data_IF_746332661491
#
_entry.id   IF_746332661491
#
_cell.length_a   1.000
_cell.length_b   1.000
_cell.length_c   1.000
_cell.angle_alpha   90.00
_cell.angle_beta   90.00
_cell.angle_gamma   90.00
#
_symmetry.space_group_name_H-M   'P 1'
#
loop_
_entity.id
_entity.type
_entity.pdbx_description
1 polymer ?
#
# COMPACT_ATOMS: atom_id res chain seq x y z
N UNK A 1 2.66 -17.99 -13.98
CA UNK A 1 3.05 -17.29 -12.56
C UNK A 1 3.79 -16.31 -12.72
N UNK A 2 5.51 -16.32 -13.16
CA UNK A 2 6.21 -15.86 -13.39
C UNK A 2 6.30 -14.28 -13.23
N UNK A 3 5.55 -13.93 -14.08
CA UNK A 3 5.12 -12.43 -14.78
C UNK A 3 4.30 -11.48 -13.43
N UNK A 4 3.77 -12.79 -12.75
CA UNK A 4 2.38 -11.87 -11.77
C UNK A 4 3.64 -11.91 -10.86
N UNK A 5 4.25 -12.64 -10.18
CA UNK A 5 5.32 -12.71 -9.04
C UNK A 5 6.26 -11.31 -9.10
N UNK A 6 6.78 -11.22 -10.17
CA UNK A 6 7.47 -9.82 -10.89
C UNK A 6 6.74 -8.79 -10.79
N UNK A 7 5.28 -8.91 -11.31
CA UNK A 7 4.35 -7.53 -11.20
C UNK A 7 4.70 -6.79 -9.81
N UNK A 8 4.10 -8.03 -9.23
CA UNK A 8 4.17 -7.87 -7.17
C UNK A 8 5.38 -7.11 -7.19
N UNK A 9 6.36 -7.84 -7.41
CA UNK A 9 7.91 -6.98 -6.96
C UNK A 9 7.98 -5.69 -7.27
N UNK A 10 7.78 -5.49 -8.75
CA UNK A 10 7.77 -4.44 -8.89
C UNK A 10 7.07 -2.76 -8.10
N UNK A 11 5.68 -3.50 -8.09
CA UNK A 11 4.80 -2.66 -7.01
C UNK A 11 4.98 -2.54 -5.24
N UNK A 12 5.89 -3.33 -5.29
CA UNK A 12 6.25 -3.47 -3.70
C UNK A 12 7.48 -2.61 -3.26
N UNK A 13 8.29 -2.78 -4.02
CA UNK A 13 9.50 -1.97 -3.89
C UNK A 13 9.38 -0.29 -3.86
N UNK A 14 8.73 0.26 -4.61
CA UNK A 14 8.06 1.71 -4.79
C UNK A 14 7.53 1.97 -3.28
N UNK A 15 6.47 0.70 -3.61
CA UNK A 15 5.40 1.46 -1.91
C UNK A 15 6.44 1.53 -0.47
N UNK A 16 7.23 0.62 -0.70
CA UNK A 16 8.19 0.17 0.68
C UNK A 16 8.90 1.40 0.32
N UNK A 17 9.54 2.07 -0.54
CA UNK A 17 10.15 3.42 -0.32
C UNK A 17 9.75 4.55 0.01
N UNK A 18 8.24 4.69 -0.45
CA UNK A 18 7.34 6.15 -0.08
C UNK A 18 7.10 5.27 0.80
N UNK A 19 6.58 4.49 1.75
CA UNK A 19 6.03 4.48 2.87
C UNK A 19 7.27 4.79 3.97
N UNK A 20 8.19 3.94 3.84
CA UNK A 20 9.34 4.06 4.76
C UNK A 20 9.70 5.26 5.12
N UNK A 21 9.73 6.03 3.74
CA UNK A 21 10.06 7.98 3.59
C UNK A 21 9.21 8.45 4.37
N UNK A 22 8.10 8.39 3.99
CA UNK A 22 7.35 9.07 4.71
C UNK A 22 6.76 8.98 6.20
N UNK A 23 7.01 7.58 6.47
CA UNK A 23 6.92 7.37 8.11
C UNK A 23 8.80 8.21 8.64
N UNK A 24 9.36 7.76 8.56
CA UNK A 24 10.87 8.37 8.90
C UNK A 24 10.93 10.41 8.33
N UNK A 25 10.01 10.71 7.76
CA UNK A 25 9.52 12.04 7.92
C UNK A 25 8.43 12.50 8.27
N UNK A 26 7.63 11.78 9.26
CA UNK A 26 6.26 11.50 10.25
C UNK A 26 7.06 11.28 11.93
N UNK A 27 8.73 11.24 11.51
CA UNK A 27 9.56 10.91 12.99
C UNK A 27 9.27 9.99 13.33
N UNK A 28 9.20 8.69 12.56
CA UNK A 28 9.25 6.99 12.59
C UNK A 28 10.62 7.23 12.55
N UNK A 29 11.54 6.90 13.75
CA UNK A 29 12.39 6.65 13.98
C UNK A 29 12.92 5.25 14.38
N UNK A 30 12.07 5.14 15.45
CA UNK A 30 12.53 3.17 15.92
C UNK A 30 12.61 2.51 14.84
N UNK A 31 13.83 1.63 14.50
CA UNK A 31 14.03 0.44 13.65
C UNK A 31 12.93 -0.53 13.94
N UNK A 32 12.62 -0.82 14.72
CA UNK A 32 11.32 -1.73 15.22
C UNK A 32 10.21 -0.99 14.22
N UNK A 33 9.59 -0.05 14.49
CA UNK A 33 8.51 0.43 14.14
C UNK A 33 8.96 0.59 12.57
N UNK A 34 9.72 0.87 12.39
CA UNK A 34 10.28 1.10 10.58
C UNK A 34 9.87 -0.35 10.05
N UNK A 35 10.59 -1.32 10.81
CA UNK A 35 10.25 -3.24 10.45
C UNK A 35 9.14 -3.07 10.41
N UNK A 36 7.77 -3.19 11.62
CA UNK A 36 6.60 -3.30 11.22
C UNK A 36 5.90 -2.58 10.32
N UNK A 37 5.94 -1.41 10.07
CA UNK A 37 5.36 -0.80 8.67
C UNK A 37 6.22 -1.35 7.03
N UNK A 38 7.00 -1.89 6.87
CA UNK A 38 7.39 -2.30 6.02
C UNK A 38 7.11 -4.25 6.14
N UNK A 39 6.84 -4.73 7.29
CA UNK A 39 6.16 -6.25 7.28
C UNK A 39 4.43 -6.36 6.71
N UNK A 40 4.25 -4.87 7.40
CA UNK A 40 2.55 -4.80 7.03
C UNK A 40 2.66 -4.80 5.84
N UNK A 41 2.81 -3.93 5.01
CA UNK A 41 3.25 -3.66 3.85
C UNK A 41 3.30 -4.79 2.65
N UNK A 42 4.26 -5.46 3.31
CA UNK A 42 4.91 -7.17 2.43
C UNK A 42 3.62 -7.58 2.64
N UNK A 43 2.62 -7.68 3.54
CA UNK A 43 1.41 -8.07 3.53
C UNK A 43 0.36 -8.09 2.73
N UNK A 44 -0.04 -6.78 2.94
CA UNK A 44 -1.33 -6.18 2.42
C UNK A 44 -0.62 -5.83 0.80
N UNK A 45 -0.03 -5.29 0.45
CA UNK A 45 0.10 -5.03 -0.85
C UNK A 45 0.13 -6.05 -1.74
N UNK A 46 0.31 -7.13 -1.71
CA UNK A 46 1.02 -8.08 -2.90
C UNK A 46 -0.82 -8.32 -2.96
N UNK A 47 -1.39 -8.60 -1.97
CA UNK A 47 -3.17 -9.02 -1.71
C UNK A 47 -3.17 -8.04 -2.66
N UNK A 48 -3.46 -6.95 -2.03
CA UNK A 48 -4.15 -6.20 -3.00
C UNK A 48 -3.49 -5.74 -4.71
N UNK A 49 -2.13 -5.86 -4.87
CA UNK A 49 -1.95 -5.83 -6.30
C UNK A 49 -2.70 -6.87 -6.67
N UNK A 50 -2.80 -8.43 -6.03
CA UNK A 50 -2.94 -9.26 -6.97
C UNK A 50 -4.41 -9.40 -7.26
N UNK A 51 -5.20 -9.12 -6.19
CA UNK A 51 -6.74 -8.76 -6.15
C UNK A 51 -7.24 -7.84 -7.67
N UNK A 52 -5.98 -6.47 -7.93
CA UNK A 52 -6.46 -5.93 -8.67
C UNK A 52 -5.91 -6.07 -9.89
N UNK A 53 -5.58 -7.09 -10.54
CA UNK A 53 -5.03 -7.82 -11.59
C UNK A 53 -5.80 -8.73 -12.14
N UNK A 54 -6.66 -9.33 -11.10
CA UNK A 54 -8.09 -10.40 -11.29
C UNK A 54 -8.88 -9.12 -11.56
N UNK A 55 -9.42 -7.87 -11.02
CA UNK A 55 -10.33 -7.26 -11.41
C UNK A 55 -10.38 -6.60 -12.98
N UNK A 56 -9.27 -6.44 -13.18
CA UNK A 56 -8.47 -6.16 -14.39
C UNK A 56 -9.13 -7.06 -15.67
N UNK A 57 -8.34 -8.38 -15.42
CA UNK A 57 -8.39 -9.66 -16.11
C UNK A 57 -10.28 -9.93 -16.40
N UNK A 58 -11.42 -9.71 -15.12
CA UNK A 58 -12.57 -9.92 -15.12
C UNK A 58 -13.54 -9.18 -15.79
N UNK A 59 -13.15 -7.62 -15.69
CA UNK A 59 -14.32 -6.55 -16.08
C UNK A 59 -13.16 -5.54 -16.97
N UNK A 60 -12.06 -5.25 -17.27
CA UNK A 60 -11.33 -4.09 -17.77
C UNK A 60 -10.44 -3.40 -16.60
N UNK A 61 -9.49 -2.88 -17.08
CA UNK A 61 -8.63 -1.76 -16.38
C UNK A 61 -9.67 -0.59 -16.11
N UNK A 62 -10.01 -0.07 -17.09
CA UNK A 62 -10.71 1.25 -17.20
C UNK A 62 -12.69 1.40 -16.92
N UNK A 63 -13.10 -0.21 -16.25
CA UNK A 63 -14.20 -0.21 -16.01
C UNK A 63 -14.29 0.13 -14.75
N UNK A 64 -15.58 0.72 -14.35
CA UNK A 64 -16.19 1.60 -12.68
C UNK A 64 -16.30 0.05 -12.07
N UNK A 65 -16.08 -1.14 -12.15
CA UNK A 65 -16.11 -1.95 -11.07
C UNK A 65 -14.42 -1.97 -10.77
N UNK A 66 -14.04 -2.43 -11.63
CA UNK A 66 -12.78 -2.43 -11.23
C UNK A 66 -11.85 -1.29 -10.36
N UNK A 67 -12.13 -0.01 -10.80
CA UNK A 67 -12.31 0.89 -9.76
C UNK A 67 -12.75 0.74 -8.39
N UNK A 68 -14.02 0.38 -8.36
CA UNK A 68 -14.59 0.48 -7.25
C UNK A 68 -13.76 -0.88 -6.35
N UNK A 69 -13.33 -2.04 -6.92
CA UNK A 69 -12.84 -3.25 -5.96
C UNK A 69 -11.66 -2.95 -5.69
N UNK A 70 -10.41 -1.81 -6.30
CA UNK A 70 -9.25 -1.08 -6.10
C UNK A 70 -9.83 -0.63 -4.91
N UNK A 71 -10.67 0.56 -4.96
CA UNK A 71 -11.06 1.09 -3.60
C UNK A 71 -11.56 0.56 -2.33
N UNK A 72 -12.08 -0.39 -2.47
CA UNK A 72 -12.72 -1.40 -1.78
C UNK A 72 -11.35 -2.01 -0.51
N UNK A 73 -9.89 -2.51 -1.72
CA UNK A 73 -8.97 -3.34 -1.61
C UNK A 73 -8.23 -2.26 -0.77
N UNK A 74 -7.73 -1.08 -1.17
CA UNK A 74 -6.74 -0.06 -0.73
C UNK A 74 -7.95 0.30 0.89
N UNK A 75 -9.48 0.60 1.10
CA UNK A 75 -9.86 0.52 2.54
C UNK A 75 -9.78 -0.40 3.38
N UNK A 76 -9.53 -1.68 2.85
CA UNK A 76 -9.06 -3.14 3.39
C UNK A 76 -7.30 -2.81 3.85
N UNK A 77 -6.63 -2.60 3.14
CA UNK A 77 -5.30 -2.56 3.31
C UNK A 77 -5.39 -1.33 4.76
N UNK A 78 -5.83 -0.25 4.06
CA UNK A 78 -5.75 0.76 5.63
C UNK A 78 -6.41 0.40 6.60
N UNK A 79 -7.05 -0.22 6.92
CA UNK A 79 -7.70 -0.84 7.59
C UNK A 79 -7.06 -1.79 8.33
N UNK A 80 -6.35 -3.10 7.68
CA UNK A 80 -5.74 -4.24 8.10
C UNK A 80 -4.24 -3.61 8.89
N UNK A 81 -3.68 -2.49 8.16
CA UNK A 81 -2.05 -1.65 8.46
C UNK A 81 -2.67 -0.77 9.70
N UNK A 82 -3.81 -0.30 10.02
CA UNK A 82 -3.95 0.30 11.40
C UNK A 82 -4.61 -0.51 12.28
N UNK A 83 -5.26 -2.00 12.25
CA UNK A 83 -5.03 -3.25 13.27
C UNK A 83 -3.53 -3.42 13.29
N UNK A 84 -2.73 -3.83 12.40
CA UNK A 84 -1.55 -4.18 13.14
C UNK A 84 -0.36 -2.89 13.58
N UNK A 85 -0.75 -1.95 12.74
CA UNK A 85 -0.33 -1.01 14.29
C UNK A 85 -0.57 -0.33 15.16
N UNK A 86 -2.22 -0.57 15.57
CA UNK A 86 -2.14 -0.33 16.78
C UNK A 86 -1.82 -1.54 17.62
N UNK A 87 -1.71 -2.53 17.70
CA UNK A 87 -1.03 -3.24 18.26
C UNK A 87 0.66 -3.99 18.52
N UNK A 88 0.94 -3.48 17.38
CA UNK A 88 2.79 -3.72 17.26
C UNK A 88 3.69 -2.33 17.01
N UNK A 89 2.98 -0.93 16.45
CA UNK A 89 3.85 0.30 16.60
C UNK A 89 3.94 0.84 18.29
N UNK A 90 5.29 1.41 18.43
CA UNK A 90 5.59 1.75 19.71
C UNK A 90 5.16 3.21 19.19
N UNK A 91 5.39 4.03 18.15
CA UNK A 91 5.19 5.18 17.79
C UNK A 91 3.19 6.19 17.85
N UNK A 92 3.42 6.56 18.68
CA UNK A 92 1.89 7.49 18.80
C UNK A 92 1.80 9.11 17.99
N UNK A 93 2.61 9.40 17.32
CA UNK A 93 2.64 11.20 17.66
C UNK A 93 1.01 11.72 16.59
N UNK A 94 0.93 10.73 15.81
CA UNK A 94 -0.71 11.54 14.84
C UNK A 94 -1.46 10.22 15.08
N UNK A 95 -1.50 9.23 15.73
CA UNK A 95 -2.64 8.49 15.74
C UNK A 95 -2.20 7.18 15.16
N UNK A 96 -2.43 5.56 15.00
CA UNK A 96 -2.52 4.80 14.63
C UNK A 96 -3.37 4.76 12.67
N UNK A 97 -4.09 5.35 12.87
CA UNK A 97 -4.99 5.20 11.83
C UNK A 97 -4.86 6.19 10.51
N UNK A 98 -4.77 7.35 11.35
CA UNK A 98 -4.20 8.88 10.35
C UNK A 98 -2.88 7.86 9.77
N UNK A 99 -1.80 7.53 10.63
CA UNK A 99 -0.48 6.90 9.96
C UNK A 99 -0.65 5.95 8.84
N UNK A 100 -1.74 5.47 9.44
CA UNK A 100 -2.31 4.43 8.06
C UNK A 100 -2.82 4.76 7.17
N UNK A 101 -3.42 5.71 7.22
CA UNK A 101 -4.27 6.55 5.91
C UNK A 101 -3.30 7.52 5.35
N UNK A 102 -1.84 7.82 6.12
CA UNK A 102 -1.32 9.19 5.27
C UNK A 102 -0.19 8.40 4.47
N UNK A 103 0.33 6.91 4.94
CA UNK A 103 0.76 5.66 4.48
C UNK A 103 0.68 5.18 3.18
N UNK A 104 -0.70 4.96 3.61
CA UNK A 104 -1.04 3.82 2.22
C UNK A 104 -1.60 5.22 0.97
N UNK A 105 -2.33 6.23 1.45
CA UNK A 105 -2.25 7.54 0.39
C UNK A 105 -1.39 8.06 -0.27
N UNK A 106 -0.70 8.35 0.44
CA UNK A 106 0.65 8.67 -0.77
C UNK A 106 1.36 7.46 -0.99
N UNK A 107 1.49 6.57 -0.93
CA UNK A 107 1.51 5.06 -2.17
C UNK A 107 1.06 5.30 -3.31
N UNK A 108 -0.10 4.76 -2.45
CA UNK A 108 -1.59 5.07 -4.28
C UNK A 108 -1.39 6.09 -4.62
N UNK A 109 -1.39 7.31 -3.99
CA UNK A 109 -1.14 8.54 -4.97
C UNK A 109 -0.11 8.57 -5.79
N UNK A 110 1.06 8.31 -5.28
CA UNK A 110 2.37 8.46 -6.07
C UNK A 110 2.33 7.04 -7.13
N UNK A 111 1.19 5.81 -7.16
CA UNK A 111 1.50 4.57 -8.04
C UNK A 111 0.68 5.61 -8.96
N UNK A 112 -0.26 6.38 -8.57
CA UNK A 112 -1.25 6.52 -9.75
C UNK A 112 -1.01 7.35 -10.93
N UNK A 113 0.11 8.35 -9.96
CA UNK A 113 1.01 9.43 -10.81
C UNK A 113 2.03 8.57 -11.92
N UNK A 114 2.85 7.48 -10.95
CA UNK A 114 3.49 6.76 -12.02
C UNK A 114 2.85 6.22 -13.26
N UNK A 115 1.71 5.37 -13.14
CA UNK A 115 0.63 5.15 -14.31
C UNK A 115 0.51 6.19 -14.80
N UNK A 116 0.11 7.24 -14.25
CA UNK A 116 -0.26 8.66 -15.59
C UNK A 116 1.30 8.85 -16.17
N UNK A 117 2.05 9.10 -16.06
CA UNK A 117 3.51 9.73 -16.15
C UNK A 117 3.73 8.60 -17.40
N UNK A 118 3.66 7.32 -17.35
CA UNK A 118 4.49 6.76 -17.79
C UNK A 118 4.11 5.38 -18.79
N UNK A 119 2.12 6.38 -19.28
CA UNK A 119 1.42 5.62 -19.93
C UNK A 119 1.32 3.85 -19.61
N UNK A 120 1.86 3.17 -18.73
CA UNK A 120 1.87 1.76 -18.49
C UNK A 120 0.59 1.48 -18.33
#
# INVERSE_FOLDING_TARGET
>A
MGLILISLLRSLIPTLIVELYLAAALRVHSGKDLLVIALANILTNPVVNYCYYWAIYLFSEHSVYTWLILLALEVFAVVTEFVIYRFLLSYDRIGKLKLSLLLNGASFLFGLLLTLLLQL
#
